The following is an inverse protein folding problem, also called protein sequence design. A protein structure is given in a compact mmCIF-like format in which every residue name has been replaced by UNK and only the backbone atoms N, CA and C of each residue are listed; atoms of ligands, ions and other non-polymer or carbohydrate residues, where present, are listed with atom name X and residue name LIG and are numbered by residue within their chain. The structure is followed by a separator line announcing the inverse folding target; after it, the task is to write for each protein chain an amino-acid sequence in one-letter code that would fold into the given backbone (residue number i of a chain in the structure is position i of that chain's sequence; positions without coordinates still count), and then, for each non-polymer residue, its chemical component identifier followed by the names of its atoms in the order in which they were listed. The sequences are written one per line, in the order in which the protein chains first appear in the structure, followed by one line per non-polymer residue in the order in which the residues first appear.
data_IF_032607319179
#
_entry.id   IF_032607319179
#
_cell.length_a   1.000
_cell.length_b   1.000
_cell.length_c   1.000
_cell.angle_alpha   90.00
_cell.angle_beta   90.00
_cell.angle_gamma   90.00
#
_symmetry.space_group_name_H-M   'P 1'
#
loop_
_entity.id
_entity.type
_entity.pdbx_description
1 polymer ?
#
# COMPACT_ATOMS: atom_id res chain seq x y z
N UNK A 1 -3.78 -0.91 -12.19
CA UNK A 1 -2.97 -1.78 -12.28
C UNK A 1 -3.36 -3.37 -12.33
N UNK A 2 -4.54 -3.82 -11.19
CA UNK A 2 -4.63 -4.85 -11.21
C UNK A 2 -5.81 -5.53 -12.44
N UNK A 3 -6.11 -4.47 -13.03
CA UNK A 3 -7.19 -4.68 -14.26
C UNK A 3 -6.30 -4.90 -15.65
N UNK A 4 -4.49 -4.46 -15.76
CA UNK A 4 -3.64 -4.38 -16.25
C UNK A 4 -3.21 -5.98 -16.40
N UNK A 5 -3.09 -6.63 -15.33
CA UNK A 5 -2.12 -8.01 -15.06
C UNK A 5 -3.62 -8.63 -15.55
N UNK A 6 -5.46 -8.09 -15.32
CA UNK A 6 -5.94 -9.14 -15.99
C UNK A 6 -5.90 -9.36 -17.19
N UNK A 7 -5.47 -8.53 -17.96
CA UNK A 7 -5.38 -8.17 -19.56
C UNK A 7 -4.28 -9.52 -19.99
N UNK A 8 -3.59 -9.92 -19.31
CA UNK A 8 -2.60 -11.26 -19.59
C UNK A 8 -3.40 -12.38 -19.74
N UNK A 9 -4.64 -12.87 -19.22
CA UNK A 9 -5.66 -14.27 -19.86
C UNK A 9 -6.41 -13.80 -20.68
N UNK A 10 -6.79 -12.32 -21.61
CA UNK A 10 -7.47 -12.22 -22.60
C UNK A 10 -7.47 -12.83 -24.11
N UNK A 11 -6.87 -14.01 -24.03
CA UNK A 11 -7.17 -15.13 -24.61
C UNK A 11 -7.96 -15.90 -24.29
N UNK A 12 -8.23 -16.01 -23.35
CA UNK A 12 -9.63 -17.14 -23.27
C UNK A 12 -10.66 -16.00 -22.44
N UNK A 13 -11.85 -15.91 -22.72
CA UNK A 13 -12.92 -15.22 -22.19
C UNK A 13 -13.25 -15.51 -20.85
N UNK A 14 -13.53 -16.93 -20.99
CA UNK A 14 -13.68 -16.91 -19.52
C UNK A 14 -13.06 -17.08 -18.48
N UNK A 15 -11.38 -17.06 -18.51
CA UNK A 15 -10.72 -16.89 -17.80
C UNK A 15 -10.07 -15.12 -17.43
N UNK A 16 -10.27 -14.50 -18.74
CA UNK A 16 -10.26 -13.03 -18.56
C UNK A 16 -11.61 -12.44 -17.62
N UNK A 17 -12.87 -13.09 -18.09
CA UNK A 17 -13.82 -12.51 -17.24
C UNK A 17 -13.97 -12.48 -15.83
N UNK A 18 -13.71 -13.66 -15.71
CA UNK A 18 -13.12 -14.09 -14.06
C UNK A 18 -11.88 -13.19 -13.35
N UNK A 19 -10.86 -12.92 -14.48
CA UNK A 19 -9.87 -12.13 -13.70
C UNK A 19 -10.24 -10.94 -13.60
N UNK A 20 -10.82 -10.01 -14.66
CA UNK A 20 -11.66 -8.80 -14.69
C UNK A 20 -11.88 -8.83 -13.62
N UNK A 21 -12.93 -9.47 -13.53
CA UNK A 21 -14.34 -8.93 -12.21
C UNK A 21 -13.32 -9.16 -11.13
N UNK A 22 -12.16 -10.13 -10.91
CA UNK A 22 -11.29 -10.14 -9.43
C UNK A 22 -10.39 -8.46 -9.58
N UNK A 23 -9.53 -8.06 -10.65
CA UNK A 23 -9.05 -6.98 -11.05
C UNK A 23 -9.81 -5.39 -10.48
N UNK A 24 -11.28 -5.56 -10.85
CA UNK A 24 -11.95 -4.91 -10.16
C UNK A 24 -12.49 -4.11 -9.11
N UNK A 25 -12.43 -5.05 -8.11
CA UNK A 25 -12.95 -5.29 -7.25
C UNK A 25 -12.63 -4.80 -5.94
N UNK A 26 -11.40 -4.22 -5.82
CA UNK A 26 -10.88 -3.58 -5.26
C UNK A 26 -11.78 -2.02 -5.08
N UNK A 27 -11.11 -1.49 -6.21
CA UNK A 27 -12.19 -0.57 -6.96
C UNK A 27 -13.69 -0.42 -6.55
N UNK A 28 -14.14 -1.26 -6.97
CA UNK A 28 -16.24 -1.29 -6.84
C UNK A 28 -16.05 -1.18 -5.19
N UNK A 29 -15.76 -2.03 -4.44
CA UNK A 29 -15.59 -1.38 -2.80
C UNK A 29 -15.41 -0.14 -2.67
N UNK A 30 -14.15 0.49 -3.41
CA UNK A 30 -13.81 1.69 -2.86
C UNK A 30 -14.71 2.80 -3.38
N UNK A 31 -15.12 2.94 -4.39
CA UNK A 31 -16.50 3.52 -4.71
C UNK A 31 -17.52 3.17 -4.25
N UNK A 32 -17.95 2.19 -3.92
CA UNK A 32 -19.14 2.33 -3.69
C UNK A 32 -19.01 2.26 -2.14
N UNK A 33 -18.22 2.50 -1.42
CA UNK A 33 -17.58 2.62 0.17
C UNK A 33 -17.97 4.22 -0.17
N UNK A 34 -17.21 5.16 -0.61
CA UNK A 34 -17.25 6.29 -1.30
C UNK A 34 -18.18 6.69 -0.80
N UNK A 35 -19.25 6.30 -2.33
CA UNK A 35 -20.91 6.62 -2.62
C UNK A 35 -21.53 6.94 -1.46
N UNK A 36 -21.55 6.20 -0.46
CA UNK A 36 -22.11 5.86 1.17
C UNK A 36 -21.62 6.94 2.08
N UNK A 37 -20.12 6.86 2.43
CA UNK A 37 -19.22 7.92 3.16
C UNK A 37 -19.72 9.18 2.97
N UNK A 38 -19.02 9.68 1.57
CA UNK A 38 -18.84 10.87 1.30
C UNK A 38 -20.08 11.88 1.28
N UNK A 39 -21.13 11.43 1.13
CA UNK A 39 -22.55 11.87 1.66
C UNK A 39 -22.55 12.28 3.14
N UNK A 40 -22.33 11.06 3.46
CA UNK A 40 -22.61 11.12 5.07
C UNK A 40 -21.67 12.10 5.89
N UNK A 41 -20.27 12.27 5.43
CA UNK A 41 -19.42 12.73 5.85
C UNK A 41 -19.67 14.47 5.49
N UNK A 42 -20.32 15.12 4.85
CA UNK A 42 -20.77 16.25 3.98
C UNK A 42 -21.84 16.70 4.93
N UNK A 43 -22.82 15.65 4.94
CA UNK A 43 -23.70 15.74 6.33
C UNK A 43 -23.54 16.13 7.40
N UNK A 44 -22.87 15.24 8.35
CA UNK A 44 -22.04 15.26 9.29
C UNK A 44 -21.39 17.01 9.99
N UNK A 45 -20.25 17.33 8.47
CA UNK A 45 -20.18 18.41 8.52
C UNK A 45 -20.83 19.74 8.71
N UNK A 46 -21.35 19.38 8.16
CA UNK A 46 -22.81 20.48 8.16
C UNK A 46 -23.79 20.68 9.19
N UNK A 47 -23.71 19.49 9.98
CA UNK A 47 -24.66 19.53 11.69
C UNK A 47 -23.70 20.35 12.56
N UNK A 48 -22.60 19.92 12.34
CA UNK A 48 -21.82 20.43 13.46
C UNK A 48 -20.36 20.93 12.86
N UNK A 49 -20.79 21.69 12.33
CA UNK A 49 -19.37 23.01 11.83
C UNK A 49 -18.32 23.07 12.58
N UNK A 50 -17.20 22.22 12.53
CA UNK A 50 -16.23 22.84 13.32
C UNK A 50 -15.17 24.12 12.61
N UNK A 51 -14.60 24.71 13.39
CA UNK A 51 -13.60 25.89 12.80
C UNK A 51 -11.91 25.29 13.26
N UNK A 52 -11.67 24.19 13.73
CA UNK A 52 -10.49 23.51 13.95
C UNK A 52 -9.83 23.17 12.88
N UNK A 53 -8.79 23.34 12.75
CA UNK A 53 -8.44 22.28 11.00
C UNK A 53 -8.39 20.95 11.33
N UNK A 54 -7.98 20.41 12.21
CA UNK A 54 -8.26 18.79 12.91
C UNK A 54 -9.53 17.96 12.47
N UNK A 55 -10.42 19.08 13.22
CA UNK A 55 -12.04 18.54 13.51
C UNK A 55 -12.69 18.62 12.24
N UNK A 56 -11.86 19.85 10.95
CA UNK A 56 -13.35 20.25 10.26
C UNK A 56 -13.09 18.84 9.07
N UNK A 57 -14.42 18.79 9.01
CA UNK A 57 -14.80 17.45 8.37
C UNK A 57 -16.16 16.87 8.76
N UNK A 58 -16.44 15.04 8.11
CA UNK A 58 -17.36 14.52 9.21
C UNK A 58 -16.66 13.67 10.15
N UNK A 59 -17.69 12.65 10.50
CA UNK A 59 -16.89 11.84 11.36
C UNK A 59 -15.29 11.02 11.02
N UNK A 60 -15.06 10.88 9.76
CA UNK A 60 -13.57 10.43 9.80
C UNK A 60 -12.53 11.26 10.28
N UNK A 61 -12.70 12.53 10.18
CA UNK A 61 -11.86 14.19 10.18
C UNK A 61 -12.01 14.34 12.03
N UNK A 62 -13.13 14.02 12.58
CA UNK A 62 -13.35 14.12 14.25
C UNK A 62 -12.39 13.22 14.75
N UNK A 63 -13.41 12.10 14.65
CA UNK A 63 -12.30 11.05 15.11
C UNK A 63 -10.63 10.75 14.88
N UNK A 64 -10.40 10.72 13.76
CA UNK A 64 -8.53 10.57 13.63
C UNK A 64 -8.26 11.82 14.32
N UNK A 65 -8.74 13.47 14.03
CA UNK A 65 -8.28 14.31 15.24
C UNK A 65 -8.22 14.09 16.48
N UNK A 66 -9.31 13.55 17.16
CA UNK A 66 -9.18 13.58 18.73
C UNK A 66 -7.96 12.71 19.01
N UNK A 67 -8.23 11.43 18.14
CA UNK A 67 -7.09 10.10 18.25
C UNK A 67 -5.73 10.85 18.00
N UNK A 68 -5.75 11.94 17.33
CA UNK A 68 -3.90 12.06 16.46
C UNK A 68 -3.66 13.02 17.63
N UNK A 69 -4.66 14.02 18.13
CA UNK A 69 -4.11 14.77 19.48
C UNK A 69 -3.76 13.48 20.61
N UNK A 70 -4.60 12.86 21.18
CA UNK A 70 -3.90 12.34 21.76
C UNK A 70 -2.85 11.35 21.58
N UNK A 71 -2.16 10.81 20.93
CA UNK A 71 -1.05 10.30 20.68
C UNK A 71 -0.12 11.03 20.51
N UNK A 72 -0.13 12.09 19.85
CA UNK A 72 1.14 13.68 20.27
C UNK A 72 1.03 14.01 21.23
N UNK A 73 0.51 14.02 22.09
CA UNK A 73 0.83 14.49 23.86
C UNK A 73 1.77 13.28 24.06
N UNK A 74 1.55 11.94 24.24
CA UNK A 74 2.34 10.92 25.01
C UNK A 74 3.41 10.32 24.00
N UNK A 75 3.50 10.99 22.82
CA UNK A 75 4.99 10.55 22.03
C UNK A 75 6.00 11.32 21.55
N UNK A 76 6.00 12.23 22.56
CA UNK A 76 7.70 13.21 22.19
C UNK A 76 8.79 12.38 22.35
N UNK A 77 8.88 11.60 22.27
CA UNK A 77 10.00 11.03 23.02
C UNK A 77 10.36 9.61 21.66
N UNK A 78 10.23 9.13 21.47
CA UNK A 78 10.34 7.98 20.50
C UNK A 78 10.57 8.07 19.18
N UNK A 79 10.60 8.76 18.30
CA UNK A 79 10.12 8.91 16.91
C UNK A 79 11.92 9.53 16.42
N UNK A 80 12.62 9.51 17.15
CA UNK A 80 13.97 9.62 16.70
C UNK A 80 15.12 8.33 16.33
N UNK A 81 14.31 7.04 16.62
CA UNK A 81 14.73 6.23 16.20
C UNK A 81 15.08 5.13 14.84
N UNK A 82 14.24 5.90 13.95
CA UNK A 82 13.88 5.92 12.88
C UNK A 82 15.44 6.17 11.66
N UNK A 83 15.25 7.36 11.77
CA UNK A 83 15.96 8.56 11.24
C UNK A 83 17.52 8.45 12.16
N UNK A 84 17.75 8.04 13.34
CA UNK A 84 19.17 7.24 14.05
C UNK A 84 19.48 5.94 13.11
N UNK A 85 18.55 5.48 12.89
CA UNK A 85 18.82 3.77 11.60
C UNK A 85 19.84 3.82 10.53
N UNK A 86 18.71 5.07 9.88
CA UNK A 86 18.65 5.19 8.24
C UNK A 86 20.13 6.29 8.28
N UNK A 87 20.78 7.34 8.69
CA UNK A 87 21.70 8.35 8.56
C UNK A 87 22.65 7.91 8.60
N UNK A 88 23.28 6.36 9.93
CA UNK A 88 24.47 6.06 9.50
C UNK A 88 24.29 5.42 8.20
N UNK A 89 23.54 4.35 7.67
CA UNK A 89 23.72 3.86 6.30
C UNK A 89 23.43 4.94 5.41
N UNK A 90 23.34 5.90 5.23
CA UNK A 90 22.80 7.22 4.58
C UNK A 90 24.55 7.72 4.27
N UNK A 91 24.91 8.00 5.18
CA UNK A 91 26.29 8.51 5.50
C UNK A 91 27.56 7.58 4.85
N UNK A 92 27.33 6.39 5.10
CA UNK A 92 28.08 5.29 4.56
C UNK A 92 27.82 5.56 2.75
N UNK A 93 26.92 5.66 2.31
CA UNK A 93 27.29 5.23 0.78
C UNK A 93 27.06 7.02 -0.04
N UNK A 94 26.79 7.98 0.53
CA UNK A 94 26.86 9.60 -0.28
C UNK A 94 27.15 10.75 0.92
N UNK A 95 27.94 11.31 0.44
CA UNK A 95 28.02 12.22 1.35
C UNK A 95 28.35 13.43 0.82
N UNK A 96 27.46 14.44 0.68
CA UNK A 96 27.07 15.59 0.01
C UNK A 96 27.11 17.10 0.24
N UNK A 97 27.60 18.11 -0.02
CA UNK A 97 27.77 19.19 0.53
C UNK A 97 26.60 20.23 0.21
N UNK A 98 26.42 20.84 1.89
CA UNK A 98 25.48 21.11 1.45
C UNK A 98 25.28 22.40 1.22
N UNK A 99 26.90 23.14 1.20
CA UNK A 99 26.98 24.44 0.82
C UNK A 99 26.96 24.65 -0.82
N UNK A 100 27.68 23.71 -1.21
CA UNK A 100 27.51 23.56 -2.48
C UNK A 100 26.12 23.44 -3.49
N UNK A 101 25.58 23.13 -2.68
CA UNK A 101 23.66 22.58 -3.20
C UNK A 101 23.17 24.42 -3.12
N UNK A 102 23.69 25.25 -2.02
CA UNK A 102 22.91 26.50 -1.94
C UNK A 102 23.65 27.52 -2.67
N UNK A 103 24.38 26.89 -2.84
CA UNK A 103 25.41 28.26 -3.48
C UNK A 103 25.49 28.16 -4.88
N UNK A 104 25.17 28.86 -6.21
CA UNK A 104 24.90 28.58 -7.63
C UNK A 104 25.90 28.45 -8.27
N UNK A 105 26.70 28.02 -8.17
CA UNK A 105 28.34 27.86 -7.87
C UNK A 105 28.62 26.84 -9.01
N UNK A 106 28.58 26.67 -10.46
CA UNK A 106 28.84 25.51 -11.38
C UNK A 106 30.40 24.85 -10.92
N UNK A 107 31.57 25.03 -10.76
CA UNK A 107 32.76 24.85 -10.59
C UNK A 107 33.30 23.72 -9.67
N UNK A 108 32.22 23.65 -8.56
CA UNK A 108 32.57 22.51 -7.44
C UNK A 108 31.86 21.34 -7.42
N UNK A 109 32.59 20.18 -7.25
CA UNK A 109 31.35 19.38 -7.00
C UNK A 109 30.69 19.20 -6.32
N UNK A 110 29.58 18.59 -6.17
CA UNK A 110 28.41 17.97 -5.22
C UNK A 110 28.70 17.40 -4.16
N UNK A 111 29.37 15.99 -4.39
CA UNK A 111 30.19 15.67 -3.74
C UNK A 111 30.82 16.07 -2.54
N UNK A 112 31.39 15.70 -1.42
CA UNK A 112 32.24 16.38 -0.69
C UNK A 112 33.65 15.10 -0.93
N UNK A 113 34.68 15.74 -1.12
CA UNK A 113 35.85 15.36 -1.51
C UNK A 113 36.57 14.97 0.01
N UNK A 114 36.43 16.33 0.59
CA UNK A 114 37.20 16.19 2.09
C UNK A 114 36.28 16.48 3.37
N UNK A 115 36.40 15.95 4.44
CA UNK A 115 35.94 15.80 5.57
C UNK A 115 35.75 16.54 6.67
N UNK A 116 37.10 17.23 6.80
CA UNK A 116 37.70 18.14 7.92
C UNK A 116 38.30 19.15 7.75
N UNK A 117 38.76 20.05 8.38
CA UNK A 117 39.46 21.36 8.03
C UNK A 117 41.01 20.72 7.68
N UNK A 118 41.73 20.14 7.98
CA UNK A 118 42.44 18.68 7.70
C UNK A 118 42.67 18.40 6.19
N UNK A 119 42.04 18.31 5.26
CA UNK A 119 41.78 18.13 4.24
C UNK A 119 42.08 16.35 4.27
N UNK A 120 41.47 15.37 4.92
CA UNK A 120 41.44 14.12 5.00
C UNK A 120 40.29 13.49 4.04
N UNK A 121 40.62 12.78 3.16
CA UNK A 121 39.85 12.37 1.93
C UNK A 121 38.54 11.10 2.51
N UNK A 122 37.48 11.77 2.47
CA UNK A 122 36.20 11.03 3.37
C UNK A 122 36.11 9.72 2.64
N UNK A 123 35.59 8.51 3.79
CA UNK A 123 35.58 7.37 3.13
C UNK A 123 33.88 7.45 2.90
N UNK A 124 32.99 7.12 1.58
CA UNK A 124 32.36 6.43 1.28
C UNK A 124 32.36 5.66 0.19
N UNK A 125 31.11 4.73 -0.30
CA UNK A 125 31.11 4.04 -1.20
C UNK A 125 30.85 4.52 -2.88
N UNK A 126 30.72 5.88 -3.38
CA UNK A 126 30.92 5.98 -4.29
C UNK A 126 32.37 7.10 -4.93
N UNK A 127 32.81 7.13 -3.83
CA UNK A 127 34.16 8.73 -3.64
C UNK A 127 35.01 8.13 -5.52
N UNK A 128 35.61 6.73 -5.11
CA UNK A 128 36.16 6.48 -6.44
C UNK A 128 35.43 6.49 -7.62
N UNK A 129 34.16 7.29 -7.80
CA UNK A 129 33.90 7.40 -9.13
C UNK A 129 33.37 8.70 -9.52
N UNK A 130 33.29 8.98 -8.11
CA UNK A 130 33.39 10.94 -8.36
C UNK A 130 35.05 11.68 -8.30
N UNK A 131 35.95 10.94 -8.13
CA UNK A 131 37.15 10.88 -8.28
C UNK A 131 37.36 11.29 -9.35
N UNK A 132 36.84 10.15 -10.23
CA UNK A 132 37.34 9.86 -11.74
C UNK A 132 36.07 10.16 -12.93
N UNK A 133 35.32 10.67 -12.80
CA UNK A 133 33.72 11.03 -13.50
C UNK A 133 33.13 12.54 -13.26
N UNK A 134 32.62 13.67 -14.22
CA UNK A 134 31.88 14.51 -13.58
C UNK A 134 30.74 14.13 -12.96
N UNK A 135 30.01 14.87 -11.97
CA UNK A 135 29.15 14.24 -11.32
C UNK A 135 27.79 14.21 -11.85
N UNK A 136 27.43 14.78 -13.24
CA UNK A 136 26.32 14.42 -13.96
C UNK A 136 26.48 13.07 -14.27
N UNK A 137 27.89 12.25 -14.73
CA UNK A 137 27.78 10.92 -15.30
C UNK A 137 28.18 9.94 -14.56
N UNK A 138 28.35 10.40 -13.04
CA UNK A 138 27.92 10.05 -11.87
C UNK A 138 26.29 9.66 -11.25
N UNK A 139 25.46 10.71 -11.57
CA UNK A 139 24.52 10.36 -11.40
C UNK A 139 23.28 10.07 -12.27
N UNK A 140 23.95 9.78 -13.65
CA UNK A 140 22.78 9.11 -14.54
C UNK A 140 23.33 7.31 -14.19
N UNK A 141 24.16 7.04 -13.62
CA UNK A 141 24.97 6.08 -13.39
C UNK A 141 24.59 5.41 -11.79
N UNK A 142 23.84 6.11 -11.39
CA UNK A 142 23.39 5.78 -9.63
C UNK A 142 21.93 5.69 -10.17
N UNK A 143 21.61 6.55 -10.82
CA UNK A 143 20.02 6.19 -10.95
C UNK A 143 19.50 5.16 -11.88
N UNK A 144 20.19 4.67 -13.07
CA UNK A 144 20.49 3.67 -13.83
C UNK A 144 20.49 2.36 -12.36
N UNK A 145 21.18 2.63 -11.86
CA UNK A 145 22.02 0.75 -10.96
C UNK A 145 20.66 0.85 -10.06
N UNK A 146 20.04 2.38 -9.49
CA UNK A 146 19.03 2.28 -8.34
C UNK A 146 17.68 1.28 -9.39
N UNK A 147 17.17 1.82 -10.44
CA UNK A 147 16.38 1.82 -11.15
C UNK A 147 16.21 0.00 -11.67
N UNK A 148 17.39 -0.53 -12.10
CA UNK A 148 17.79 -1.65 -12.24
C UNK A 148 17.06 -2.92 -10.85
N UNK A 149 17.97 -2.31 -9.56
CA UNK A 149 17.87 -2.68 -8.36
C UNK A 149 16.53 -2.69 -7.86
N UNK A 150 16.07 -1.78 -8.15
CA UNK A 150 14.45 -1.83 -7.90
C UNK A 150 13.78 -2.32 -8.91
N UNK A 151 13.97 -2.55 -9.63
CA UNK A 151 12.93 -3.09 -10.31
C UNK A 151 13.40 -4.99 -10.06
N UNK A 152 14.12 -4.95 -9.86
CA UNK A 152 15.12 -6.36 -9.24
C UNK A 152 14.58 -7.07 -8.25
N UNK A 153 14.40 -5.81 -7.31
CA UNK A 153 13.88 -6.64 -5.64
C UNK A 153 11.97 -6.25 -5.98
N UNK A 154 11.50 -5.71 -6.88
CA UNK A 154 9.91 -5.87 -6.91
C UNK A 154 9.58 -7.06 -7.75
N UNK A 155 10.58 -8.02 -8.90
CA UNK A 155 10.11 -8.67 -9.54
C UNK A 155 10.28 -9.94 -8.31
N UNK A 156 11.36 -9.63 -7.99
CA UNK A 156 11.87 -10.97 -6.90
C UNK A 156 10.87 -11.06 -5.88
N UNK A 157 10.54 -10.13 -5.17
CA UNK A 157 9.01 -10.21 -3.85
C UNK A 157 7.88 -10.34 -4.95
N UNK A 158 7.48 -9.92 -6.12
CA UNK A 158 6.15 -10.78 -6.64
C UNK A 158 6.63 -12.26 -6.68
N UNK A 159 7.85 -12.85 -7.36
CA UNK A 159 7.64 -13.88 -7.44
C UNK A 159 7.63 -14.91 -5.78
N UNK A 160 8.24 -13.99 -5.15
CA UNK A 160 7.98 -14.71 -3.73
C UNK A 160 7.09 -14.66 -3.19
N UNK A 161 6.18 -13.94 -3.49
CA UNK A 161 4.34 -13.54 -3.03
C UNK A 161 3.65 -14.37 -3.54
N UNK A 162 3.79 -14.87 -4.79
CA UNK A 162 3.28 -15.52 -5.48
C UNK A 162 3.14 -17.50 -5.18
N UNK A 163 4.83 -17.75 -4.81
CA UNK A 163 5.04 -18.84 -4.61
C UNK A 163 4.45 -19.08 -2.85
N UNK A 164 4.37 -17.88 -1.93
CA UNK A 164 3.82 -18.20 -0.78
C UNK A 164 2.47 -17.83 -0.64
N UNK A 165 1.66 -17.57 -1.49
CA UNK A 165 0.00 -17.20 -1.61
C UNK A 165 -0.38 -18.51 -1.78
N UNK A 166 -0.05 -18.79 -3.08
CA UNK A 166 -0.41 -20.15 -3.43
C UNK A 166 -0.26 -21.28 -2.30
N UNK A 167 1.16 -21.59 -1.89
CA UNK A 167 1.31 -22.63 -0.93
C UNK A 167 -0.15 -22.58 0.38
N UNK A 168 0.27 -21.06 1.19
CA UNK A 168 -0.87 -20.93 2.08
C UNK A 168 -1.99 -21.06 1.55
N UNK A 169 -2.44 -20.72 0.93
CA UNK A 169 -4.17 -20.91 -0.02
C UNK A 169 -4.23 -22.69 -0.13
N UNK A 170 -3.10 -22.90 -0.90
CA UNK A 170 -3.41 -24.39 -0.91
C UNK A 170 -3.77 -25.14 0.02
N UNK A 171 -2.36 -25.09 1.26
CA UNK A 171 -2.78 -25.90 2.69
C UNK A 171 -3.72 -25.04 3.45
N UNK A 172 -4.47 -24.59 2.99
CA UNK A 172 -5.92 -23.54 3.81
C UNK A 172 -6.88 -24.49 3.33
N UNK A 173 -6.53 -24.55 1.94
CA UNK A 173 -7.70 -25.28 1.59
C UNK A 173 -7.36 -26.52 1.21
N UNK A 174 -6.94 -27.62 1.13
CA UNK A 174 -6.95 -28.63 1.71
C UNK A 174 -7.40 -28.78 2.56
N UNK A 175 -6.86 -28.29 4.57
CA UNK A 175 -7.42 -28.41 5.14
C UNK A 175 -8.84 -27.94 5.54
N UNK A 176 -9.33 -27.40 4.88
CA UNK A 176 -10.94 -26.83 4.46
C UNK A 176 -11.73 -28.36 3.96
N UNK A 177 -11.32 -28.47 2.61
CA UNK A 177 -11.84 -29.40 1.73
C UNK A 177 -12.30 -30.37 2.54
N UNK A 178 -11.51 -30.92 3.47
CA UNK A 178 -11.61 -32.08 4.65
C UNK A 178 -12.44 -31.25 6.10
N UNK A 179 -12.57 -30.17 5.76
CA UNK A 179 -14.00 -29.72 6.77
C UNK A 179 -15.11 -29.11 6.05
N UNK A 180 -15.30 -30.07 4.88
CA UNK A 180 -16.31 -29.72 4.25
C UNK A 180 -17.92 -29.76 4.92
N UNK A 181 -17.93 -27.79 5.61
CA UNK A 181 -19.53 -27.83 6.25
C UNK A 181 -20.17 -27.01 5.49
N UNK A 182 -21.36 -27.35 5.30
CA UNK A 182 -22.55 -26.09 5.00
C UNK A 182 -22.93 -25.16 6.12
N UNK A 183 -23.12 -24.08 5.86
CA UNK A 183 -23.58 -22.73 6.41
C UNK A 183 -22.77 -21.81 6.95
N UNK A 184 -23.05 -21.42 8.34
CA UNK A 184 -22.41 -20.53 8.99
C UNK A 184 -20.96 -20.30 9.32
N UNK A 185 -20.19 -21.84 8.78
CA UNK A 185 -18.67 -21.96 9.08
C UNK A 185 -17.99 -21.40 7.46
N UNK A 186 -18.72 -21.21 6.68
CA UNK A 186 -18.26 -20.63 5.78
C UNK A 186 -17.58 -18.54 6.00
N UNK A 187 -18.78 -18.28 6.60
CA UNK A 187 -18.86 -16.87 6.96
C UNK A 187 -17.50 -16.66 8.19
N UNK A 188 -17.31 -17.95 9.07
CA UNK A 188 -15.89 -17.81 10.21
C UNK A 188 -14.65 -17.81 9.01
N UNK A 189 -14.81 -18.66 8.18
CA UNK A 189 -13.72 -19.21 6.72
C UNK A 189 -13.44 -17.52 6.66
N UNK A 190 -14.49 -16.59 6.10
CA UNK A 190 -14.24 -15.39 5.46
C UNK A 190 -13.31 -14.73 6.29
N UNK A 191 -13.64 -14.41 7.61
CA UNK A 191 -12.27 -13.71 8.78
C UNK A 191 -11.04 -14.19 8.51
N UNK A 192 -11.17 -15.65 8.63
CA UNK A 192 -9.61 -16.23 8.17
C UNK A 192 -8.64 -15.38 7.17
N UNK A 193 -9.37 -15.70 6.15
CA UNK A 193 -8.82 -14.92 4.69
C UNK A 193 -8.83 -13.08 5.11
N UNK A 194 -9.94 -12.95 5.36
CA UNK A 194 -9.43 -11.30 5.94
C UNK A 194 -8.08 -11.13 6.42
N UNK A 195 -7.39 -11.84 7.57
CA UNK A 195 -6.30 -12.55 8.18
C UNK A 195 -5.30 -12.23 7.54
N UNK A 196 -5.33 -13.37 6.78
CA UNK A 196 -4.61 -13.85 5.51
C UNK A 196 -3.86 -12.67 4.54
N UNK A 197 -5.18 -11.43 4.35
CA UNK A 197 -5.40 -10.36 3.66
C UNK A 197 -4.37 -9.47 4.08
N UNK A 198 -4.42 -9.24 5.38
CA UNK A 198 -4.14 -8.01 6.36
C UNK A 198 -2.53 -8.29 6.58
N UNK A 199 -2.10 -9.49 6.93
CA UNK A 199 -0.56 -9.74 7.04
C UNK A 199 0.15 -10.02 5.86
N UNK A 200 -0.66 -10.45 4.66
CA UNK A 200 -0.10 -10.50 3.11
C UNK A 200 -0.05 -9.16 2.87
N UNK A 201 -1.00 -7.95 3.07
CA UNK A 201 -0.44 -6.26 2.86
C UNK A 201 0.13 -5.96 3.69
N UNK A 202 0.36 -6.17 5.23
CA UNK A 202 1.54 -5.78 6.06
C UNK A 202 3.19 -6.35 5.58
N UNK A 203 3.25 -7.51 5.08
CA UNK A 203 4.29 -8.50 4.53
C UNK A 203 4.79 -7.50 3.07
N UNK A 204 4.46 -7.86 2.26
CA UNK A 204 4.07 -6.86 1.17
C UNK A 204 4.14 -5.10 0.84
N UNK A 205 3.53 -5.12 1.98
CA UNK A 205 3.56 -3.37 1.84
C UNK A 205 2.58 -2.31 0.56
N UNK A 206 1.81 -3.31 -0.56
CA UNK A 206 1.32 -2.68 -1.50
C UNK A 206 0.12 -3.63 -1.78
N UNK A 207 -1.33 -3.19 -1.89
CA UNK A 207 -2.64 -4.06 -1.94
C UNK A 207 -2.55 -4.16 -3.03
N UNK A 208 -1.95 -3.23 -4.43
CA UNK A 208 -1.96 -3.45 -5.76
C UNK A 208 -1.39 -5.02 -5.78
N UNK A 209 0.47 -4.95 -5.63
CA UNK A 209 0.87 -5.71 -5.80
C UNK A 209 0.29 -7.49 -5.16
N UNK A 210 -0.25 -7.45 -3.83
CA UNK A 210 -1.32 -8.52 -3.71
C UNK A 210 -1.81 -9.25 -4.39
N UNK A 211 -2.98 -7.90 -4.45
CA UNK A 211 -4.39 -8.11 -5.72
C UNK A 211 -3.64 -8.73 -7.03
N UNK A 212 -2.91 -8.47 -7.61
CA UNK A 212 -2.38 -8.31 -9.12
C UNK A 212 -1.85 -9.62 -8.93
N UNK A 213 -1.33 -10.40 -8.18
CA UNK A 213 -1.22 -11.86 -7.65
C UNK A 213 -2.32 -12.78 -7.68
N UNK A 214 -2.79 -12.29 -6.90
CA UNK A 214 -4.67 -12.53 -6.54
C UNK A 214 -5.55 -12.75 -8.19
N UNK A 215 -5.49 -12.17 -9.04
CA UNK A 215 -6.29 -11.57 -10.09
C UNK A 215 -5.73 -12.74 -11.17
N UNK A 216 -5.21 -13.74 -11.66
CA UNK A 216 -4.84 -14.70 -12.40
C UNK A 216 -5.19 -16.39 -11.36
N UNK A 217 -4.87 -16.16 -10.29
CA UNK A 217 -5.38 -17.12 -9.81
C UNK A 217 -6.88 -17.48 -9.61
N UNK A 218 -7.96 -16.09 -9.61
CA UNK A 218 -8.81 -16.17 -9.73
C UNK A 218 -9.72 -16.52 -11.10
N UNK A 219 -9.03 -15.77 -12.63
CA UNK A 219 -9.12 -16.74 -13.62
C UNK A 219 -9.08 -17.80 -13.93
N UNK A 220 -7.81 -18.52 -12.86
CA UNK A 220 -7.75 -20.19 -13.15
C UNK A 220 -8.51 -20.58 -12.52
N UNK A 221 -9.64 -20.61 -12.07
CA UNK A 221 -10.46 -21.15 -11.61
C UNK A 221 -9.70 -21.52 -9.59
N UNK A 222 -8.46 -21.42 -9.43
CA UNK A 222 -7.72 -21.64 -8.20
C UNK A 222 -7.67 -21.08 -7.05
N UNK A 223 -8.71 -20.12 -7.19
CA UNK A 223 -9.50 -19.31 -5.90
C UNK A 223 -10.73 -18.61 -6.63
N UNK A 224 -11.87 -18.70 -5.70
CA UNK A 224 -13.23 -18.25 -5.91
C UNK A 224 -13.30 -16.28 -5.86
N UNK A 225 -14.23 -16.15 -6.77
CA UNK A 225 -14.52 -14.44 -6.53
C UNK A 225 -14.45 -14.02 -5.25
N UNK A 226 -14.98 -14.71 -3.82
CA UNK A 226 -15.34 -14.56 -3.06
C UNK A 226 -14.32 -14.86 -1.69
N UNK A 227 -13.74 -15.78 -2.21
CA UNK A 227 -12.43 -15.40 -1.40
C UNK A 227 -11.34 -14.70 -1.80
N UNK A 228 -11.20 -14.18 -2.78
CA UNK A 228 -10.20 -13.37 -3.09
C UNK A 228 -10.85 -11.67 -2.71
N UNK A 229 -12.59 -11.59 -2.90
CA UNK A 229 -12.89 -10.39 -2.07
C UNK A 229 -12.43 -10.07 -0.21
N UNK A 230 -12.73 -11.32 0.02
CA UNK A 230 -12.06 -11.23 1.90
C UNK A 230 -10.56 -11.11 1.48
N UNK A 231 -9.78 -11.48 0.67
CA UNK A 231 -8.30 -11.32 0.82
C UNK A 231 -8.16 -9.79 0.46
N UNK A 232 -9.04 -9.39 -0.24
CA UNK A 232 -8.96 -7.84 -0.65
C UNK A 232 -9.31 -6.88 0.45
N UNK A 233 -10.39 -7.27 1.07
CA UNK A 233 -10.88 -6.09 2.38
C UNK A 233 -9.56 -6.31 3.10
N UNK A 234 -8.92 -7.38 3.55
CA UNK A 234 -7.96 -7.74 4.63
C UNK A 234 -6.94 -6.85 4.14
N UNK A 235 -5.98 -7.00 2.59
CA UNK A 235 -5.17 -6.36 1.94
C UNK A 235 -5.43 -4.39 2.18
N UNK A 236 -6.57 -4.49 1.87
CA UNK A 236 -6.93 -2.63 2.20
C UNK A 236 -6.91 -2.44 3.71
N UNK A 237 -7.39 -2.81 4.41
CA UNK A 237 -7.34 -2.51 5.86
C UNK A 237 -5.92 -2.96 6.33
N UNK A 238 -4.75 -3.96 5.95
CA UNK A 238 -2.93 -4.26 6.59
C UNK A 238 -2.48 -3.00 5.60
N UNK A 239 -2.71 -2.54 4.14
CA UNK A 239 -1.86 -0.87 3.81
C UNK A 239 -2.01 -0.16 4.71
N UNK A 240 -2.99 0.13 5.81
CA UNK A 240 -3.13 1.30 6.04
C UNK A 240 -2.78 1.44 7.57
N UNK A 241 -2.10 0.14 7.87
CA UNK A 241 -1.73 0.16 8.83
C UNK A 241 0.33 -0.07 8.55
N UNK A 242 0.55 0.10 7.89
CA UNK A 242 1.38 0.05 7.11
C UNK A 242 1.76 2.46 6.67
N UNK A 243 1.04 2.72 6.29
CA UNK A 243 0.34 4.44 6.28
C UNK A 243 0.35 4.55 7.96
N UNK A 244 0.06 4.15 8.96
CA UNK A 244 0.06 4.30 10.43
C UNK A 244 1.79 4.50 10.73
N UNK A 245 2.22 3.13 10.56
CA UNK A 245 3.39 2.82 10.77
C UNK A 245 4.56 3.90 10.15
N UNK A 246 4.11 4.42 8.80
CA UNK A 246 5.01 5.74 8.41
C UNK A 246 4.60 6.72 9.04
N UNK A 247 3.61 6.95 9.65
CA UNK A 247 3.10 8.40 10.11
C UNK A 247 4.01 8.27 11.62
N UNK A 248 4.21 7.25 12.32
CA UNK A 248 5.08 7.48 13.18
C UNK A 248 6.81 7.64 13.31
N UNK A 249 6.87 8.09 11.98
CA UNK A 249 8.49 8.30 11.73
C UNK A 249 8.17 10.05 10.90
N UNK A 250 7.24 10.87 11.30
CA UNK A 250 7.45 12.05 10.65
C UNK A 250 7.97 12.81 12.30
N UNK A 251 7.99 14.22 12.10
CA UNK A 251 9.07 14.85 12.98
C UNK A 251 8.12 16.47 13.13
N UNK A 252 8.21 16.99 14.39
CA UNK A 252 8.01 18.28 14.56
C UNK A 252 5.80 18.74 14.12
N UNK A 253 5.90 19.69 13.33
CA UNK A 253 4.66 20.18 12.95
C UNK A 253 4.01 19.49 11.97
N UNK A 254 4.29 18.56 10.78
CA UNK A 254 3.66 17.66 10.46
C UNK A 254 3.35 15.66 11.07
N UNK A 255 3.75 16.02 12.13
CA UNK A 255 3.81 14.34 13.03
C UNK A 255 2.03 14.02 12.76
N UNK A 256 1.51 15.30 13.99
CA UNK A 256 -0.01 15.27 13.93
C UNK A 256 -1.12 15.22 12.64
N UNK A 257 -0.29 15.97 11.91
CA UNK A 257 -1.54 15.83 10.15
C UNK A 257 -0.90 14.04 9.71
N UNK A 258 -0.02 14.04 9.84
CA UNK A 258 0.61 12.37 9.32
C UNK A 258 -0.33 11.55 9.73
N UNK A 259 -0.25 11.16 11.13
CA UNK A 259 -1.11 10.55 11.93
C UNK A 259 -2.28 10.97 11.47
N UNK A 260 -2.97 11.80 11.65
CA UNK A 260 -4.38 12.08 11.30
C UNK A 260 -5.22 11.78 9.86
N UNK A 261 -4.01 11.76 8.61
CA UNK A 261 -3.93 11.17 7.53
C UNK A 261 -3.85 9.35 7.49
N UNK A 262 -3.26 8.92 8.49
CA UNK A 262 -3.47 7.99 8.23
C UNK A 262 -3.91 6.85 8.78
N UNK A 263 -4.71 7.76 10.00
CA UNK A 263 -6.04 7.36 10.82
C UNK A 263 -7.42 7.67 10.01
N UNK A 264 -7.54 8.34 8.65
CA UNK A 264 -8.27 8.31 8.15
C UNK A 264 -8.50 7.42 7.04
N UNK A 265 -7.62 7.42 6.56
CA UNK A 265 -7.26 5.86 5.80
C UNK A 265 -7.74 4.39 6.08
N UNK A 266 -7.80 4.39 7.61
CA UNK A 266 -7.93 3.34 8.71
C UNK A 266 -9.07 3.54 8.48
N UNK A 267 -10.09 4.36 8.93
CA UNK A 267 -11.04 4.61 9.23
C UNK A 267 -12.07 4.12 8.18
N UNK A 268 -11.27 4.92 7.22
CA UNK A 268 -12.50 4.94 5.99
C UNK A 268 -12.06 3.11 5.34
N UNK A 269 -11.26 2.43 5.58
CA UNK A 269 -11.39 1.29 5.02
C UNK A 269 -11.86 0.29 6.26
N UNK A 270 -11.70 0.85 7.35
CA UNK A 270 -12.65 -0.30 8.55
C UNK A 270 -14.07 0.04 8.10
N UNK A 271 -14.52 1.55 7.85
CA UNK A 271 -16.18 1.57 7.72
C UNK A 271 -16.38 0.67 6.84
N UNK A 272 -16.10 0.36 5.45
CA UNK A 272 -16.28 0.34 4.48
C UNK A 272 -16.16 -1.27 4.53
N UNK A 273 -15.26 -2.00 5.62
CA UNK A 273 -15.24 -3.49 6.14
C UNK A 273 -16.85 -3.90 6.69
N UNK A 274 -16.92 -2.72 7.33
CA UNK A 274 -18.04 -3.07 8.32
C UNK A 274 -19.44 -2.60 7.76
N UNK A 275 -19.42 -1.69 7.21
CA UNK A 275 -20.61 -2.29 6.20
C UNK A 275 -20.95 -2.89 4.98
N UNK A 276 -20.18 -3.36 4.22
CA UNK A 276 -20.24 -4.11 3.13
C UNK A 276 -19.86 -5.51 3.29
N UNK A 277 -19.12 -5.93 4.49
CA UNK A 277 -18.24 -7.20 4.74
C UNK A 277 -19.42 -8.05 5.93
N UNK A 278 -19.39 -7.52 6.96
CA UNK A 278 -20.03 -7.43 8.37
C UNK A 278 -21.28 -7.57 8.50
N UNK A 279 -22.12 -7.16 7.24
CA UNK A 279 -23.81 -7.78 6.86
C UNK A 279 -23.98 -8.55 5.77
N UNK A 280 -24.32 -9.53 5.88
CA UNK A 280 -24.10 -10.66 4.70
C UNK A 280 -25.08 -10.25 3.79
N UNK A 281 -25.66 -9.48 3.72
CA UNK A 281 -26.91 -9.18 2.84
C UNK A 281 -25.88 -8.43 1.76
N UNK A 282 -25.03 -7.32 2.41
CA UNK A 282 -24.99 -6.03 1.63
C UNK A 282 -23.43 -6.82 0.85
N UNK A 283 -22.70 -7.94 1.56
CA UNK A 283 -21.67 -8.51 1.20
C UNK A 283 -21.23 -9.09 -0.28
N UNK A 284 -22.79 -9.12 -1.01
CA UNK A 284 -23.33 -9.97 -2.34
C UNK A 284 -22.69 -8.50 -3.13
N UNK A 285 -23.12 -7.04 -2.86
CA UNK A 285 -23.31 -5.93 -3.43
C UNK A 285 -22.11 -5.93 -4.63
N UNK A 286 -20.74 -5.74 -3.93
CA UNK A 286 -19.26 -5.13 -4.66
C UNK A 286 -19.01 -6.59 -5.48
N UNK A 287 -19.45 -7.80 -4.77
CA UNK A 287 -18.88 -8.71 -5.57
C UNK A 287 -19.53 -9.48 -7.14
N UNK A 288 -21.42 -9.27 -6.72
CA UNK A 288 -21.99 -8.52 -8.28
C UNK A 288 -21.38 -8.19 -9.08
N UNK A 289 -21.46 -6.71 -8.80
CA UNK A 289 -21.10 -5.63 -9.21
C UNK A 289 -19.86 -5.97 -9.95
N UNK A 290 -19.02 -6.82 -9.47
CA UNK A 290 -17.55 -6.70 -10.12
C UNK A 290 -17.43 -7.72 -10.85
N UNK A 291 -18.19 -8.61 -10.84
CA UNK A 291 -18.58 -9.95 -11.52
C UNK A 291 -19.16 -9.49 -12.36
N UNK A 292 -20.29 -8.51 -12.72
CA UNK A 292 -21.01 -8.17 -14.15
C UNK A 292 -20.20 -7.48 -14.55
N UNK A 293 -19.61 -6.47 -14.37
CA UNK A 293 -18.23 -5.81 -14.78
C UNK A 293 -16.85 -6.38 -15.51
N UNK A 294 -16.90 -7.60 -14.89
CA UNK A 294 -15.87 -8.71 -15.87
C UNK A 294 -16.64 -9.07 -17.01
N UNK A 295 -18.25 -9.61 -16.47
CA UNK A 295 -18.80 -10.44 -17.70
C UNK A 295 -19.37 -9.40 -19.31
N UNK A 296 -19.13 -8.65 -18.47
CA UNK A 296 -19.69 -7.28 -19.76
C UNK A 296 -18.34 -6.63 -20.49
N UNK A 297 -17.36 -6.53 -19.94
CA UNK A 297 -15.87 -6.43 -20.92
C UNK A 297 -15.31 -7.81 -21.57
N UNK A 298 -15.89 -8.94 -20.92
CA UNK A 298 -15.35 -10.22 -21.83
C UNK A 298 -16.39 -10.33 -23.06
N UNK A 299 -17.32 -9.44 -22.85
CA UNK A 299 -18.38 -9.52 -23.99
C UNK A 299 -17.85 -8.75 -25.13
N UNK A 300 -17.82 -7.21 -24.68
CA UNK A 300 -17.09 -6.02 -25.79
C UNK A 300 -15.76 -6.09 -25.44
N UNK A 301 -15.04 -6.53 -25.90
CA UNK A 301 -13.43 -6.88 -26.24
C UNK A 301 -13.00 -5.11 -26.92
N UNK A 302 -13.55 -4.51 -27.25
CA UNK A 302 -13.14 -3.36 -28.23
C UNK A 302 -13.18 -1.83 -26.92
N UNK A 303 -13.39 -1.76 -25.80
CA UNK A 303 -12.83 -0.88 -24.93
C UNK A 303 -11.70 -1.71 -23.69
#
# INVERSE_FOLDING_TARGET
TNTLVAFSQIGNRNEFSRSFSSGVLIDVFNYLTTLILLPMEILIDRITPSSDIFHRGGYLARVSGAIAITISEKERINIQLLKSLTKPLTKLIIQIDENVLLSNETNQTIGKIYCTPHLMKCKYLFRSMIEKFNDYTVGIILFICSLIILTGILLLMVKLLKSLIIGVIDDTLKKILHIQSYGWKEYLLGYVFIIIGIFGAVLVQSSSVFCSVLTPLVGLKVLSLERNYELTIGANIGTTITAFLASLTQTGLFFRKSIQIALIHFLFNLSGCILWYIFPYFRRIPIYLSYQIGHIVSKYRWF
#
